data_IF_224682994266
#
_entry.id   IF_224682994266
#
_cell.length_a   1.000
_cell.length_b   1.000
_cell.length_c   1.000
_cell.angle_alpha   90.00
_cell.angle_beta   90.00
_cell.angle_gamma   90.00
#
_symmetry.space_group_name_H-M   'P 1'
#
loop_
_entity.id
_entity.type
_entity.pdbx_description
1 polymer ?
#
# COMPACT_ATOMS: atom_id res chain seq x y z
N UNK A 1 2.43 -9.74 -15.80
CA UNK A 1 3.77 -9.19 -15.21
C UNK A 1 4.17 -7.55 -15.70
N UNK A 2 4.47 -7.41 -16.96
CA UNK A 2 4.93 -6.39 -17.30
C UNK A 2 3.38 -5.03 -17.12
N UNK A 3 2.39 -5.51 -17.30
CA UNK A 3 0.80 -4.25 -16.85
C UNK A 3 1.61 -4.20 -15.72
N UNK A 4 1.17 -4.80 -14.39
CA UNK A 4 1.74 -4.64 -13.13
C UNK A 4 3.01 -4.08 -12.68
N UNK A 5 4.23 -4.29 -13.45
CA UNK A 5 5.15 -3.72 -13.23
C UNK A 5 5.58 -1.74 -13.42
N UNK A 6 4.59 -2.18 -14.74
CA UNK A 6 4.69 -0.41 -14.88
C UNK A 6 3.36 0.09 -13.81
N UNK A 7 2.28 -0.33 -13.54
CA UNK A 7 1.81 0.11 -12.61
C UNK A 7 2.03 0.22 -11.11
N UNK A 8 3.05 -0.56 -10.77
CA UNK A 8 3.78 -0.30 -9.14
C UNK A 8 4.57 0.67 -9.92
N UNK A 9 5.05 0.67 -11.09
CA UNK A 9 6.27 1.65 -11.03
C UNK A 9 6.29 3.51 -10.93
N UNK A 10 4.97 3.53 -11.77
CA UNK A 10 4.25 4.67 -11.74
C UNK A 10 3.19 5.27 -10.57
N UNK A 11 2.80 4.79 -9.41
CA UNK A 11 2.59 4.71 -8.79
C UNK A 11 2.85 5.31 -7.60
N UNK A 12 3.83 5.19 -7.15
CA UNK A 12 4.49 6.44 -6.18
C UNK A 12 3.89 7.89 -6.35
N UNK A 13 4.22 8.34 -7.82
CA UNK A 13 4.00 9.73 -8.57
C UNK A 13 2.27 9.46 -8.71
N UNK A 14 1.44 8.63 -8.13
CA UNK A 14 -0.06 9.05 -8.49
C UNK A 14 -0.48 9.10 -6.91
N UNK A 15 0.14 7.83 -6.11
CA UNK A 15 -0.08 7.88 -5.05
C UNK A 15 0.10 10.01 -4.47
N UNK A 16 1.42 10.44 -4.45
CA UNK A 16 1.70 11.48 -4.19
C UNK A 16 0.53 12.73 -4.82
N UNK A 17 0.36 12.63 -6.11
CA UNK A 17 -0.43 13.15 -6.57
C UNK A 17 -1.64 13.21 -6.21
N UNK A 18 -2.44 12.26 -5.96
CA UNK A 18 -4.10 12.37 -5.15
C UNK A 18 -3.88 12.88 -4.01
N UNK A 19 -2.63 12.51 -3.09
CA UNK A 19 -2.82 13.06 -1.32
C UNK A 19 -2.72 14.11 -1.61
N UNK A 20 -1.67 15.24 -2.63
CA UNK A 20 -1.53 16.66 -2.12
C UNK A 20 -2.72 17.04 -2.96
N UNK A 21 -3.55 16.60 -3.94
CA UNK A 21 -5.05 16.65 -4.49
C UNK A 21 -6.01 17.51 -3.08
N UNK A 22 -5.96 16.30 -2.13
CA UNK A 22 -6.78 16.53 -1.18
C UNK A 22 -6.33 17.61 -0.21
N UNK A 23 -7.11 18.81 0.09
CA UNK A 23 -6.57 20.09 0.96
C UNK A 23 -6.13 19.90 2.13
N UNK A 24 -5.05 20.87 2.39
CA UNK A 24 -3.76 20.93 3.66
C UNK A 24 -4.95 20.50 4.54
N UNK A 25 -5.81 21.39 5.08
CA UNK A 25 -6.89 21.11 6.41
C UNK A 25 -7.58 19.72 5.96
N UNK A 26 -7.88 19.46 5.14
CA UNK A 26 -8.61 17.77 5.19
C UNK A 26 -7.46 16.23 4.66
N UNK A 27 -6.36 16.85 5.25
CA UNK A 27 -5.32 15.64 4.91
C UNK A 27 -5.81 14.56 6.54
N UNK A 28 -6.11 14.95 7.73
CA UNK A 28 -6.60 14.24 8.90
C UNK A 28 -7.73 14.36 8.83
N UNK A 29 -8.73 14.47 8.00
CA UNK A 29 -10.02 14.73 8.15
C UNK A 29 -10.83 12.88 8.18
N UNK A 30 -11.73 12.68 9.08
CA UNK A 30 -11.94 11.59 9.16
C UNK A 30 -13.87 11.78 8.91
N UNK A 31 -14.82 11.04 8.25
CA UNK A 31 -16.08 11.13 8.05
C UNK A 31 -16.44 10.41 9.09
N UNK A 32 -18.12 10.74 9.40
CA UNK A 32 -18.91 10.08 10.15
C UNK A 32 -19.00 8.63 10.03
N UNK A 33 -18.35 8.11 9.04
CA UNK A 33 -19.13 6.66 8.15
C UNK A 33 -18.05 6.49 7.06
N UNK A 34 -17.58 5.31 7.41
CA UNK A 34 -16.55 4.72 6.34
C UNK A 34 -16.93 3.70 5.38
N UNK A 35 -18.22 3.67 5.35
CA UNK A 35 -19.15 2.88 4.55
C UNK A 35 -18.84 2.99 3.02
N UNK A 36 -17.97 2.09 2.12
CA UNK A 36 -18.59 2.19 0.99
C UNK A 36 -16.80 3.02 0.55
N UNK A 37 -15.95 2.85 1.60
CA UNK A 37 -14.65 2.90 1.23
C UNK A 37 -13.84 1.75 0.59
N UNK A 38 -13.01 1.81 -0.36
CA UNK A 38 -11.98 0.76 -0.85
C UNK A 38 -10.76 0.29 -0.56
N UNK A 39 -10.52 1.23 0.80
CA UNK A 39 -9.46 1.02 1.33
C UNK A 39 -9.65 0.44 3.13
N UNK A 40 -8.56 0.49 3.50
CA UNK A 40 -9.04 0.74 5.04
C UNK A 40 -9.46 2.12 5.81
N UNK A 41 -10.05 1.84 6.72
CA UNK A 41 -10.87 3.28 7.43
C UNK A 41 -9.55 4.15 7.70
N UNK A 42 -8.69 4.82 6.46
CA UNK A 42 -7.66 5.99 7.56
C UNK A 42 -7.67 6.94 6.60
N UNK A 43 -7.28 8.43 7.07
CA UNK A 43 -7.47 9.95 6.37
C UNK A 43 -6.53 9.68 5.43
N UNK A 44 -6.18 10.62 4.75
CA UNK A 44 -5.31 10.70 3.66
C UNK A 44 -3.86 10.59 3.82
N UNK A 45 -3.74 11.19 5.41
CA UNK A 45 -1.92 11.37 6.50
C UNK A 45 -1.91 9.72 6.31
N UNK A 46 -2.59 8.43 6.94
CA UNK A 46 -2.43 7.45 7.16
C UNK A 46 -2.66 6.61 6.26
N UNK A 47 -3.00 6.91 4.82
CA UNK A 47 -2.80 5.92 3.81
C UNK A 47 -1.60 6.40 3.07
N UNK A 48 -1.40 7.28 3.19
CA UNK A 48 0.19 7.14 3.14
C UNK A 48 0.75 6.38 3.73
N UNK A 49 1.03 6.67 5.00
CA UNK A 49 1.66 5.91 6.25
C UNK A 49 1.75 4.87 5.82
N UNK A 50 0.22 3.86 6.12
CA UNK A 50 -0.01 2.51 5.95
C UNK A 50 0.76 2.01 4.34
N UNK A 51 0.33 2.30 3.20
CA UNK A 51 1.19 2.08 2.37
C UNK A 51 2.42 1.90 2.14
N UNK A 52 3.27 3.01 2.78
CA UNK A 52 4.58 2.59 3.17
C UNK A 52 4.90 1.75 4.03
N UNK A 53 4.32 1.61 5.33
CA UNK A 53 4.85 0.22 5.80
C UNK A 53 4.23 -0.74 5.73
N UNK A 54 3.16 -0.97 5.15
CA UNK A 54 2.98 -2.18 4.30
C UNK A 54 4.18 -2.85 3.14
N UNK A 55 4.62 -1.87 2.19
CA UNK A 55 5.67 -2.23 1.51
C UNK A 55 6.65 -3.04 2.37
N UNK A 56 7.68 -1.96 3.10
CA UNK A 56 8.40 -2.20 4.03
C UNK A 56 8.42 -3.23 4.86
N UNK A 57 7.09 -3.76 6.03
CA UNK A 57 7.05 -4.80 6.98
C UNK A 57 6.32 -5.69 6.13
N UNK A 58 5.46 -5.08 5.27
CA UNK A 58 4.66 -6.26 4.69
C UNK A 58 5.24 -7.31 3.72
N UNK A 59 5.64 -6.80 2.80
CA UNK A 59 6.00 -6.78 1.10
C UNK A 59 7.15 -7.87 1.09
N UNK A 60 8.08 -6.60 1.62
CA UNK A 60 9.56 -7.23 2.13
C UNK A 60 10.03 -8.24 2.26
N UNK A 61 9.14 -8.35 3.40
CA UNK A 61 9.28 -9.94 4.46
C UNK A 61 8.33 -10.49 3.38
N UNK A 62 7.10 -10.82 2.84
CA UNK A 62 6.92 -11.77 2.38
C UNK A 62 7.49 -12.19 1.11
N UNK A 63 8.44 -11.31 0.42
CA UNK A 63 8.82 -11.87 -1.00
C UNK A 63 10.33 -12.42 0.06
N UNK A 64 10.93 -11.74 1.02
CA UNK A 64 12.25 -12.45 1.35
C UNK A 64 12.03 -13.76 1.82
N UNK A 65 10.61 -14.34 2.28
CA UNK A 65 10.60 -15.21 3.10
C UNK A 65 10.11 -16.31 1.83
N UNK A 66 9.04 -15.96 1.26
CA UNK A 66 8.89 -16.99 -0.32
C UNK A 66 10.00 -17.04 -1.17
N UNK A 67 10.80 -16.12 -1.15
CA UNK A 67 11.82 -16.79 -2.11
C UNK A 67 12.79 -17.40 -1.30
N UNK A 68 13.58 -17.60 0.07
CA UNK A 68 14.51 -18.19 0.68
C UNK A 68 13.24 -19.57 1.46
N UNK A 69 12.58 -19.64 2.02
CA UNK A 69 11.74 -20.55 2.63
C UNK A 69 11.12 -22.06 1.76
N UNK A 70 10.84 -22.54 2.01
CA UNK A 70 9.84 -23.93 1.45
C UNK A 70 8.24 -23.49 2.14
N UNK A 71 7.25 -23.22 0.75
CA UNK A 71 6.15 -22.66 0.99
C UNK A 71 5.69 -22.18 2.25
N UNK A 72 6.42 -21.33 2.75
CA UNK A 72 6.10 -20.60 4.08
C UNK A 72 4.92 -19.77 4.08
N UNK A 73 4.40 -19.79 5.69
CA UNK A 73 2.77 -19.06 5.67
C UNK A 73 3.44 -17.51 5.85
N UNK A 74 2.91 -16.56 4.94
CA UNK A 74 3.13 -15.53 5.65
C UNK A 74 2.36 -14.39 6.13
N UNK A 75 3.06 -13.98 7.13
CA UNK A 75 1.91 -12.94 8.00
C UNK A 75 1.42 -11.79 7.72
N UNK A 76 0.07 -11.42 8.00
CA UNK A 76 -0.86 -10.31 7.61
C UNK A 76 0.10 -9.30 8.74
N UNK A 77 0.23 -7.90 8.36
CA UNK A 77 0.75 -6.55 9.20
C UNK A 77 -0.96 -5.97 9.04
N UNK A 78 -0.94 -5.75 10.58
CA UNK A 78 -2.21 -5.26 11.36
C UNK A 78 -2.06 -3.20 11.18
N UNK A 79 -2.66 -3.19 10.30
CA UNK A 79 -2.06 -1.94 9.96
C UNK A 79 -3.04 -0.56 10.71
N UNK A 80 -3.96 -0.81 11.29
CA UNK A 80 -4.48 -0.58 12.27
C UNK A 80 -3.46 0.60 13.64
N UNK A 81 -2.95 -0.65 13.88
CA UNK A 81 -2.16 -1.38 15.51
C UNK A 81 -0.97 -0.74 14.96
N UNK A 82 -0.06 -0.63 13.71
CA UNK A 82 0.71 0.42 13.36
C UNK A 82 0.25 2.01 13.10
N UNK A 83 -0.94 2.20 12.85
CA UNK A 83 -0.85 3.36 12.79
C UNK A 83 -0.73 4.52 13.91
N UNK A 84 -1.75 3.25 15.28
CA UNK A 84 -1.66 3.82 16.55
C UNK A 84 -0.05 3.82 17.21
N UNK A 85 0.88 3.11 16.90
CA UNK A 85 1.90 3.09 17.53
C UNK A 85 3.15 3.93 16.48
N UNK A 86 2.78 4.35 15.05
CA UNK A 86 3.71 4.92 14.84
C UNK A 86 3.06 6.99 14.68
N UNK A 87 2.36 6.56 15.11
CA UNK A 87 1.61 7.98 15.41
C UNK A 87 0.85 8.63 13.76
N UNK A 88 1.09 7.78 12.65
CA UNK A 88 0.62 8.24 11.45
C UNK A 88 -0.03 9.48 11.04
N UNK A 89 -1.08 9.70 12.27
CA UNK A 89 -1.82 11.38 11.85
C UNK A 89 -1.06 12.73 12.18
N UNK A 90 0.17 12.37 13.00
CA UNK A 90 1.46 13.33 13.07
C UNK A 90 2.70 13.09 11.93
N UNK A 91 2.47 12.45 11.20
CA UNK A 91 3.42 11.72 10.07
C UNK A 91 3.79 13.13 9.30
N UNK A 92 5.15 13.49 8.72
CA UNK A 92 5.24 14.60 7.45
C UNK A 92 5.43 13.70 6.81
N UNK A 93 4.68 14.40 5.20
CA UNK A 93 4.03 13.43 3.94
C UNK A 93 5.55 13.65 3.15
N UNK A 94 6.55 14.68 3.17
CA UNK A 94 7.59 14.89 2.38
C UNK A 94 8.27 13.16 3.17
N UNK A 95 8.84 13.03 4.53
CA UNK A 95 9.39 12.01 4.69
C UNK A 95 8.64 10.55 4.58
N UNK A 96 7.32 10.57 4.51
CA UNK A 96 6.75 9.21 4.50
C UNK A 96 7.19 8.97 2.67
N UNK A 97 6.43 9.76 2.05
CA UNK A 97 7.10 9.55 0.17
C UNK A 97 8.35 9.66 -0.17
N UNK A 98 9.31 10.10 0.71
CA UNK A 98 10.80 9.71 0.60
C UNK A 98 11.46 8.06 0.51
N UNK A 99 10.33 8.10 2.24
CA UNK A 99 10.95 6.40 2.11
C UNK A 99 10.24 5.59 1.57
N UNK A 100 8.79 5.95 1.41
CA UNK A 100 7.99 5.28 0.20
C UNK A 100 8.82 4.67 -1.33
N UNK A 101 9.16 5.96 -1.67
CA UNK A 101 10.54 5.50 -3.01
C UNK A 101 11.34 5.12 -2.82
N UNK A 102 11.76 5.05 -1.69
CA UNK A 102 12.82 3.99 -1.62
C UNK A 102 12.33 2.49 -1.36
N UNK A 103 11.48 2.42 -0.11
CA UNK A 103 11.28 1.05 -0.61
C UNK A 103 10.03 0.55 -1.68
N UNK A 104 9.89 1.33 -2.56
CA UNK A 104 9.43 0.97 -3.96
C UNK A 104 10.42 0.25 -4.81
N UNK A 105 11.38 1.32 -4.62
CA UNK A 105 12.70 1.07 -5.51
C UNK A 105 13.05 -0.23 -5.48
N UNK A 106 13.32 -0.36 -4.08
CA UNK A 106 13.72 -1.89 -3.80
C UNK A 106 12.48 -3.22 -4.08
N UNK A 107 11.57 -2.81 -3.97
CA UNK A 107 10.82 -4.05 -4.74
C UNK A 107 10.78 -3.98 -6.30
N UNK A 108 10.93 -2.83 -6.41
CA UNK A 108 11.12 -3.04 -8.11
C UNK A 108 12.38 -4.05 -8.79
N UNK A 109 13.23 -3.69 -8.08
CA UNK A 109 14.41 -4.29 -8.14
C UNK A 109 14.44 -5.97 -7.69
N UNK A 110 13.78 -6.01 -6.72
CA UNK A 110 13.40 -7.49 -6.76
C UNK A 110 12.67 -8.72 -7.21
N UNK A 111 11.37 -8.18 -8.31
CA UNK A 111 10.37 -8.32 -8.68
C UNK A 111 11.25 -8.53 -10.04
N UNK A 112 11.85 -7.47 -10.46
CA UNK A 112 12.75 -7.12 -12.15
C UNK A 112 13.55 -8.48 -12.26
N UNK A 113 14.16 -8.67 -11.21
CA UNK A 113 15.27 -9.90 -11.44
C UNK A 113 14.66 -11.46 -11.19
N UNK A 114 13.55 -11.79 -11.15
CA UNK A 114 12.85 -12.65 -10.90
C UNK A 114 12.73 -13.74 -12.20
N UNK A 115 13.30 -14.96 -11.73
CA UNK A 115 13.25 -15.81 -12.87
C UNK A 115 12.22 -16.58 -12.90
N UNK A 116 11.56 -17.06 -13.98
CA UNK A 116 10.69 -17.93 -13.77
C UNK A 116 10.39 -18.93 -12.67
N UNK A 117 10.91 -19.87 -12.30
CA UNK A 117 11.57 -20.70 -11.40
C UNK A 117 10.69 -19.65 -9.67
N UNK A 118 11.52 -18.85 -9.67
CA UNK A 118 11.20 -18.00 -8.44
C UNK A 118 9.90 -17.45 -8.78
N UNK A 119 9.36 -16.71 -9.46
CA UNK A 119 8.17 -16.33 -9.74
C UNK A 119 7.19 -17.34 -9.22
N UNK A 120 7.60 -18.58 -9.61
CA UNK A 120 6.50 -19.84 -9.77
C UNK A 120 6.48 -20.94 -8.19
N UNK A 121 7.83 -19.77 -7.10
CA UNK A 121 7.75 -20.64 -5.59
C UNK A 121 6.17 -20.12 -5.19
N UNK A 122 5.70 -20.86 -4.43
CA UNK A 122 4.41 -20.98 -3.22
C UNK A 122 4.73 -20.50 -2.31
N UNK A 123 3.62 -19.86 -1.89
CA UNK A 123 3.51 -19.91 0.22
C UNK A 123 2.36 -20.08 0.26
N UNK A 124 1.62 -20.10 1.49
CA UNK A 124 0.57 -20.00 2.14
C UNK A 124 0.30 -17.95 2.98
N UNK A 125 -0.51 -17.56 2.08
CA UNK A 125 -0.58 -16.27 2.27
C UNK A 125 -2.60 -16.24 2.57
N UNK A 126 -2.92 -15.81 3.81
CA UNK A 126 -4.29 -15.42 3.97
C UNK A 126 -4.93 -17.00 4.32
N UNK A 127 -4.33 -18.28 4.72
CA UNK A 127 -4.57 -19.31 4.60
C UNK A 127 -4.79 -20.16 3.06
N UNK A 128 -4.82 -19.26 2.26
CA UNK A 128 -4.25 -19.47 0.69
C UNK A 128 -2.88 -19.67 0.46
N UNK A 129 -3.30 -20.88 -0.93
CA UNK A 129 -1.78 -21.06 -1.19
C UNK A 129 -1.89 -19.82 -2.22
N UNK A 130 -0.58 -19.23 -2.84
CA UNK A 130 -0.08 -18.16 -3.12
C UNK A 130 1.48 -18.21 -4.05
N UNK A 131 1.41 -17.95 -5.19
CA UNK A 131 2.84 -17.65 -5.71
C UNK A 131 3.43 -16.22 -5.61
N UNK A 132 4.82 -16.10 -6.00
CA UNK A 132 5.56 -15.01 -5.79
C UNK A 132 4.85 -14.04 -6.91
N UNK A 133 4.32 -14.65 -7.95
CA UNK A 133 4.18 -13.68 -9.23
C UNK A 133 2.15 -13.32 -8.15
N UNK A 134 1.40 -14.35 -7.83
CA UNK A 134 0.68 -13.55 -6.75
C UNK A 134 0.69 -12.87 -6.07
N UNK A 135 1.78 -12.95 -5.07
CA UNK A 135 2.40 -11.40 -4.02
C UNK A 135 2.23 -10.37 -4.96
N UNK A 136 2.75 -10.11 -6.03
CA UNK A 136 3.02 -9.13 -7.13
C UNK A 136 1.57 -8.29 -7.39
N UNK A 137 0.88 -9.37 -7.66
CA UNK A 137 -0.14 -8.43 -7.92
C UNK A 137 -1.20 -8.45 -6.85
N UNK A 138 -0.96 -8.84 -6.05
CA UNK A 138 -1.73 -8.55 -4.45
C UNK A 138 -1.26 -6.98 -4.39
N UNK A 139 0.30 -6.96 -4.28
CA UNK A 139 1.07 -5.75 -4.04
C UNK A 139 0.04 -4.47 -4.93
N UNK A 140 -0.21 -4.77 -6.23
CA UNK A 140 -0.32 -4.28 -7.17
C UNK A 140 -2.06 -3.45 -6.90
N UNK A 141 -3.01 -4.73 -6.42
CA UNK A 141 -4.60 -4.15 -5.98
C UNK A 141 -4.38 -3.26 -4.85
N UNK A 142 -3.28 -3.89 -3.89
CA UNK A 142 -3.41 -2.87 -2.35
C UNK A 142 -3.10 -1.61 -2.94
N UNK A 143 -1.69 -1.25 -3.68
CA UNK A 143 -2.13 0.41 -4.29
C UNK A 143 -3.45 0.38 -4.70
N UNK A 144 -3.95 0.14 -5.63
CA UNK A 144 -5.13 0.74 -6.49
C UNK A 144 -6.25 0.91 -5.46
N UNK A 145 -6.21 0.29 -4.25
CA UNK A 145 -7.59 0.05 -3.42
C UNK A 145 -7.00 1.64 -2.80
N UNK A 146 -5.35 2.13 -2.42
CA UNK A 146 -5.49 3.41 -1.61
C UNK A 146 -5.82 4.46 -2.70
N UNK A 147 -5.39 4.56 -3.80
CA UNK A 147 -5.43 5.39 -4.79
C UNK A 147 -6.38 5.41 -4.37
N UNK A 148 -7.85 4.53 -4.95
CA UNK A 148 -9.46 4.61 -4.55
C UNK A 148 -9.61 5.13 -3.70
N UNK A 149 -8.89 4.75 -2.19
CA UNK A 149 -9.51 5.27 -0.90
C UNK A 149 -8.93 7.07 -0.99
N UNK A 150 -8.04 7.27 -1.70
CA UNK A 150 -7.84 9.19 -1.35
C UNK A 150 -8.90 9.85 -2.37
N UNK A 151 -9.78 9.08 -3.23
CA UNK A 151 -10.65 9.32 -4.36
C UNK A 151 -12.14 9.79 -3.84
N UNK A 152 -12.07 8.83 -3.27
CA UNK A 152 -13.35 8.67 -1.94
C UNK A 152 -13.22 9.55 -1.03
N UNK A 153 -12.09 9.93 -0.13
CA UNK A 153 -11.91 10.35 0.49
C UNK A 153 -12.42 12.38 0.02
N UNK A 154 -11.38 12.54 -1.05
CA UNK A 154 -11.37 14.20 -1.86
C UNK A 154 -13.45 14.04 -1.87
N UNK A 155 -14.29 13.16 -2.52
CA UNK A 155 -15.26 12.88 -2.64
C UNK A 155 -16.12 13.79 -1.54
N UNK A 156 -15.99 12.92 -0.48
CA UNK A 156 -16.22 13.08 0.97
C UNK A 156 -16.15 14.51 1.48
N UNK A 157 -14.70 15.10 1.16
CA UNK A 157 -14.57 16.56 1.91
C UNK A 157 -15.57 17.66 1.40
N UNK A 158 -15.69 16.93 -0.34
CA UNK A 158 -15.79 18.30 -1.43
C UNK A 158 -17.86 18.18 -1.00
N UNK A 159 -18.21 17.58 -0.75
CA UNK A 159 -19.66 16.87 0.03
C UNK A 159 -20.37 17.43 1.25
N UNK A 160 -18.85 17.83 2.34
CA UNK A 160 -19.48 17.58 3.67
C UNK A 160 -19.08 19.34 3.47
N UNK A 161 -18.55 19.62 2.57
CA UNK A 161 -18.21 21.61 2.58
C UNK A 161 -19.44 22.51 1.38
N UNK A 162 -19.79 21.51 1.14
CA UNK A 162 -21.43 21.92 0.84
C UNK A 162 -22.70 22.11 1.30
N UNK A 163 -22.69 21.78 1.98
CA UNK A 163 -23.47 21.86 3.89
C UNK A 163 -23.30 22.77 4.42
#
# INVERSE_FOLDING_TARGET
MKTTLNALSVFPQQLEAFFYAVPAGGRNWKPDSWEGIPSEPFSAIEQICHVRDIEVDGYHERFRRALQEANPTLENVDGETLAMERGYAAADPLEVFAAFRIARAKTLEIISTLTAEQSDRTAVFDGAPITVRGLVHMLCSHDQQHLAGLQWLMARIDASRSR
#
